data_IF_098778940477
#
_entry.id   IF_098778940477
#
_cell.length_a   1.000
_cell.length_b   1.000
_cell.length_c   1.000
_cell.angle_alpha   90.00
_cell.angle_beta   90.00
_cell.angle_gamma   90.00
#
_symmetry.space_group_name_H-M   'P 1'
#
loop_
_entity.id
_entity.type
_entity.pdbx_description
1 polymer ?
#
# COMPACT_ATOMS: atom_id res chain seq x y z
N UNK A 1 1.74 -100.83 35.76
CA UNK A 1 2.28 -100.28 34.56
C UNK A 1 1.66 -99.36 34.05
N UNK A 2 2.03 -98.14 33.92
CA UNK A 2 1.54 -96.83 33.65
C UNK A 2 -0.10 -96.35 34.01
N UNK A 3 -0.04 -95.01 35.01
CA UNK A 3 -1.21 -94.34 34.93
C UNK A 3 -1.48 -93.19 34.03
N UNK A 4 -3.31 -93.66 33.90
CA UNK A 4 -3.84 -92.25 33.96
C UNK A 4 -3.69 -90.97 34.06
N UNK A 5 -4.26 -90.14 33.00
CA UNK A 5 -4.60 -88.65 32.91
C UNK A 5 -4.41 -87.85 33.06
N UNK A 6 -4.49 -86.32 32.27
CA UNK A 6 -5.14 -85.79 32.48
C UNK A 6 -5.08 -84.57 31.67
N UNK A 7 -5.96 -83.50 30.92
CA UNK A 7 -5.79 -81.68 30.89
C UNK A 7 -5.04 -81.16 30.17
N UNK A 8 -5.79 -80.38 29.00
CA UNK A 8 -5.90 -79.57 28.78
C UNK A 8 -4.74 -78.36 28.06
N UNK A 9 -5.35 -77.26 27.39
CA UNK A 9 -5.11 -75.61 27.02
C UNK A 9 -4.76 -75.72 25.82
N UNK A 10 -5.86 -75.20 24.83
CA UNK A 10 -5.78 -73.55 24.83
C UNK A 10 -4.84 -72.88 23.94
N UNK A 11 -5.12 -72.55 22.58
CA UNK A 11 -4.82 -71.31 21.73
C UNK A 11 -5.55 -71.68 20.25
N UNK A 12 -6.71 -71.06 20.20
CA UNK A 12 -7.52 -71.00 19.21
C UNK A 12 -7.44 -69.51 18.08
N UNK A 13 -6.62 -69.97 17.40
CA UNK A 13 -6.72 -68.98 16.12
C UNK A 13 -8.28 -68.22 15.69
N UNK A 14 -8.87 -67.89 15.43
CA UNK A 14 -9.97 -67.81 15.14
C UNK A 14 -10.04 -67.86 13.37
N UNK A 15 -10.35 -68.31 12.20
CA UNK A 15 -10.48 -68.01 11.06
C UNK A 15 -11.27 -67.39 10.40
N UNK A 16 -11.00 -65.78 9.88
CA UNK A 16 -12.18 -65.16 8.97
C UNK A 16 -12.46 -65.86 7.86
N UNK A 17 -13.73 -65.60 8.05
CA UNK A 17 -15.04 -65.89 6.91
C UNK A 17 -14.70 -65.17 5.89
N UNK A 18 -14.65 -65.55 4.55
CA UNK A 18 -14.45 -64.94 2.98
C UNK A 18 -15.50 -64.38 2.96
N UNK A 19 -16.87 -63.55 3.42
CA UNK A 19 -17.60 -63.11 2.75
C UNK A 19 -18.99 -61.91 3.22
N UNK A 20 -17.98 -61.88 4.60
CA UNK A 20 -18.28 -60.25 4.48
C UNK A 20 -17.40 -58.98 3.85
N UNK A 21 -18.49 -58.49 3.14
CA UNK A 21 -18.06 -57.18 2.02
C UNK A 21 -17.44 -55.86 3.21
N UNK A 22 -16.24 -55.52 2.95
CA UNK A 22 -15.87 -54.29 3.99
C UNK A 22 -16.84 -53.38 3.97
N UNK A 23 -17.44 -53.32 5.45
CA UNK A 23 -18.25 -51.95 5.91
C UNK A 23 -17.91 -51.26 5.33
N UNK A 24 -18.51 -49.94 4.60
CA UNK A 24 -18.00 -48.88 4.26
C UNK A 24 -17.94 -47.78 5.69
N UNK A 25 -16.40 -47.87 5.80
CA UNK A 25 -15.93 -46.96 6.66
C UNK A 25 -16.43 -46.01 6.05
N UNK A 26 -17.07 -45.12 6.60
CA UNK A 26 -17.62 -43.54 5.86
C UNK A 26 -15.86 -43.14 6.22
N UNK A 27 -14.75 -43.21 4.74
CA UNK A 27 -13.62 -42.85 4.51
C UNK A 27 -14.96 -40.82 3.97
N UNK A 28 -14.89 -40.19 5.04
CA UNK A 28 -15.34 -38.85 4.81
C UNK A 28 -13.75 -38.61 4.13
N UNK A 29 -13.69 -38.72 2.21
CA UNK A 29 -13.02 -37.46 1.58
C UNK A 29 -13.16 -36.20 2.43
N UNK A 30 -12.04 -36.27 3.03
CA UNK A 30 -11.53 -34.74 3.24
C UNK A 30 -10.64 -34.22 1.75
N UNK A 31 -11.70 -33.99 1.10
CA UNK A 31 -11.42 -32.90 0.26
C UNK A 31 -10.52 -31.76 0.88
N UNK A 32 -8.88 -31.97 1.01
CA UNK A 32 -7.83 -30.43 1.59
C UNK A 32 -8.24 -30.26 0.38
N UNK A 33 -9.29 -28.90 0.54
CA UNK A 33 -10.11 -28.04 -0.28
C UNK A 33 -8.73 -27.12 0.14
N UNK A 34 -7.87 -26.96 -0.96
CA UNK A 34 -6.68 -26.16 -0.85
C UNK A 34 -6.44 -24.76 -0.59
N UNK A 35 -7.95 -24.33 -0.69
CA UNK A 35 -8.41 -23.21 -0.43
C UNK A 35 -8.99 -22.78 0.69
N UNK A 36 -9.35 -24.02 1.18
CA UNK A 36 -9.84 -23.82 3.17
C UNK A 36 -8.78 -23.63 4.03
N UNK A 37 -8.38 -22.62 4.23
CA UNK A 37 -7.32 -22.26 5.32
C UNK A 37 -8.06 -20.57 5.68
N UNK A 38 -9.02 -20.92 6.82
CA UNK A 38 -9.40 -19.76 7.58
C UNK A 38 -8.42 -18.79 8.39
N UNK A 39 -7.88 -17.55 8.24
CA UNK A 39 -7.16 -17.10 8.94
C UNK A 39 -7.66 -16.56 10.60
N UNK A 40 -6.41 -16.96 11.24
CA UNK A 40 -7.28 -16.44 12.80
C UNK A 40 -7.82 -14.96 12.93
N UNK A 41 -8.75 -15.08 13.74
CA UNK A 41 -9.87 -13.82 13.79
C UNK A 41 -8.45 -12.67 14.39
N UNK A 42 -8.90 -11.64 13.59
CA UNK A 42 -7.48 -10.07 14.00
C UNK A 42 -8.51 -8.99 14.11
N UNK A 43 -8.41 -8.32 15.27
CA UNK A 43 -8.61 -7.35 15.96
C UNK A 43 -8.21 -5.65 15.07
N UNK A 44 -7.41 -5.73 14.91
CA UNK A 44 -6.86 -5.17 13.57
C UNK A 44 -7.53 -3.90 12.73
N UNK A 45 -8.28 -4.68 11.88
CA UNK A 45 -9.30 -4.00 10.47
C UNK A 45 -10.23 -3.22 11.57
N UNK A 46 -10.69 -3.71 12.84
CA UNK A 46 -11.48 -2.79 13.47
C UNK A 46 -10.90 -1.59 13.84
N UNK A 47 -9.60 -1.92 14.36
CA UNK A 47 -8.71 -0.44 14.88
C UNK A 47 -8.37 0.17 14.29
N UNK A 48 -7.89 -0.17 12.94
CA UNK A 48 -7.57 1.01 11.66
C UNK A 48 -8.92 1.63 11.11
N UNK A 49 -10.22 1.37 10.81
CA UNK A 49 -11.31 1.50 10.74
C UNK A 49 -11.86 2.75 11.40
N UNK A 50 -11.96 2.33 12.68
CA UNK A 50 -12.26 3.05 13.62
C UNK A 50 -11.19 4.42 13.84
N UNK A 51 -10.05 4.26 13.95
CA UNK A 51 -8.75 5.46 13.56
C UNK A 51 -9.59 6.19 12.61
N UNK A 52 -9.47 5.71 11.56
CA UNK A 52 -9.23 6.52 10.62
C UNK A 52 -10.92 7.02 9.94
N UNK A 53 -12.14 6.52 10.57
CA UNK A 53 -12.94 7.55 10.68
C UNK A 53 -13.82 8.63 11.02
N UNK A 54 -12.63 9.11 12.13
CA UNK A 54 -12.38 9.49 13.09
C UNK A 54 -11.85 11.00 12.90
N UNK A 55 -11.13 10.96 11.69
CA UNK A 55 -10.12 11.70 11.69
C UNK A 55 -10.97 12.69 10.18
N UNK A 56 -11.94 12.87 9.42
CA UNK A 56 -12.42 13.68 8.79
C UNK A 56 -13.40 14.28 9.77
N UNK A 57 -14.07 14.15 10.75
CA UNK A 57 -14.94 14.30 11.87
C UNK A 57 -14.20 15.53 12.59
N UNK A 58 -12.73 15.38 12.73
CA UNK A 58 -11.92 16.54 13.41
C UNK A 58 -11.08 17.57 12.29
N UNK A 59 -11.38 17.18 10.98
CA UNK A 59 -11.19 18.29 9.54
C UNK A 59 -12.45 19.02 10.02
N UNK A 60 -13.46 18.12 9.64
CA UNK A 60 -14.81 18.86 9.60
C UNK A 60 -14.55 19.96 10.82
N UNK A 61 -14.62 19.52 12.06
CA UNK A 61 -14.93 20.35 13.20
C UNK A 61 -13.75 21.45 13.09
N UNK A 62 -12.74 21.21 12.70
CA UNK A 62 -11.61 22.48 12.62
C UNK A 62 -11.85 23.63 11.42
N UNK A 63 -12.48 22.90 10.58
CA UNK A 63 -13.06 23.80 9.18
C UNK A 63 -14.54 24.78 9.28
N UNK A 64 -14.91 24.80 10.75
CA UNK A 64 -15.88 24.87 11.12
C UNK A 64 -17.36 24.92 10.92
N UNK A 65 -17.51 23.39 9.84
CA UNK A 65 -18.65 22.73 9.19
C UNK A 65 -19.58 22.17 10.67
N UNK A 66 -18.71 22.21 11.14
CA UNK A 66 -19.78 21.65 12.54
C UNK A 66 -20.16 22.65 13.86
N UNK A 67 -19.96 23.97 13.75
CA UNK A 67 -19.96 24.86 14.30
C UNK A 67 -21.17 24.97 15.27
N UNK A 68 -22.30 24.54 15.28
CA UNK A 68 -23.28 24.36 15.74
C UNK A 68 -23.87 23.31 16.82
N UNK A 69 -22.80 22.10 17.11
CA UNK A 69 -22.86 20.85 17.44
C UNK A 69 -21.88 21.19 18.89
N UNK A 70 -22.73 21.05 19.65
CA UNK A 70 -22.12 21.37 21.32
C UNK A 70 -20.87 20.53 21.36
N UNK A 71 -20.53 19.68 20.94
CA UNK A 71 -19.39 18.83 21.06
C UNK A 71 -18.21 19.42 20.17
N UNK A 72 -18.43 19.16 18.84
CA UNK A 72 -17.82 19.00 17.62
C UNK A 72 -17.73 20.49 17.15
N UNK A 73 -18.47 21.49 17.28
CA UNK A 73 -18.22 22.55 16.90
C UNK A 73 -16.77 23.22 17.67
N UNK A 74 -16.33 22.66 18.79
CA UNK A 74 -15.10 23.50 18.99
C UNK A 74 -13.83 22.55 18.31
N UNK A 75 -13.49 23.62 17.70
CA UNK A 75 -12.30 23.72 16.76
C UNK A 75 -10.63 22.92 17.79
N UNK A 76 -11.01 22.61 18.98
CA UNK A 76 -9.83 22.63 20.01
C UNK A 76 -10.13 20.76 20.09
N UNK A 77 -11.24 20.48 20.33
CA UNK A 77 -11.65 19.58 20.33
C UNK A 77 -11.55 18.66 18.93
N UNK A 78 -11.77 19.15 17.67
CA UNK A 78 -11.48 18.75 16.39
C UNK A 78 -10.28 18.45 16.08
N UNK A 79 -9.15 19.02 16.41
CA UNK A 79 -7.67 19.16 16.60
C UNK A 79 -7.42 17.41 17.41
N UNK A 80 -7.72 17.08 18.50
CA UNK A 80 -7.65 16.48 19.55
C UNK A 80 -8.49 15.09 18.45
N UNK A 81 -9.66 15.08 17.91
CA UNK A 81 -10.30 13.81 17.00
C UNK A 81 -9.53 13.88 16.07
N UNK A 82 -8.66 14.39 15.11
CA UNK A 82 -7.69 14.28 14.40
C UNK A 82 -6.19 13.49 14.60
N UNK A 83 -5.54 14.32 15.55
CA UNK A 83 -4.88 13.30 16.16
C UNK A 83 -4.73 12.24 16.09
N UNK A 84 -5.35 12.00 17.43
CA UNK A 84 -5.64 10.89 18.35
C UNK A 84 -5.74 9.68 17.26
N UNK A 85 -7.00 9.68 16.17
CA UNK A 85 -7.72 9.27 15.47
C UNK A 85 -6.72 9.04 14.56
N UNK A 86 -5.59 9.79 13.68
CA UNK A 86 -4.85 9.27 13.09
C UNK A 86 -3.56 8.46 14.02
N UNK A 87 -3.50 8.87 15.21
CA UNK A 87 -2.24 7.96 16.01
C UNK A 87 -2.95 6.55 16.12
N UNK A 88 -4.25 6.21 16.39
CA UNK A 88 -4.92 4.92 16.24
C UNK A 88 -4.69 4.11 15.32
N UNK A 89 -5.35 4.94 14.15
CA UNK A 89 -5.15 4.60 12.78
C UNK A 89 -3.49 3.97 12.14
N UNK A 90 -2.66 5.00 12.85
CA UNK A 90 -0.79 4.23 12.64
C UNK A 90 -0.73 3.47 13.52
N UNK A 91 -1.18 3.10 15.10
CA UNK A 91 -0.86 2.22 15.76
C UNK A 91 -1.94 0.82 15.38
N UNK A 92 -3.30 0.96 14.76
CA UNK A 92 -3.57 0.09 13.99
C UNK A 92 -3.12 -0.68 13.01
N UNK A 93 -2.66 0.21 11.72
CA UNK A 93 -1.53 -0.28 10.53
C UNK A 93 -0.38 -0.60 11.21
N UNK A 94 0.15 -0.67 12.11
CA UNK A 94 1.80 -1.23 12.42
C UNK A 94 1.59 -2.40 12.99
N UNK A 95 0.82 -2.38 13.81
CA UNK A 95 0.16 -3.66 14.84
C UNK A 95 -0.61 -5.09 13.68
N UNK A 96 -1.23 -4.20 12.62
CA UNK A 96 -1.59 -5.03 11.43
C UNK A 96 -0.30 -5.78 10.77
N UNK A 97 0.31 -5.10 10.48
CA UNK A 97 1.97 -5.48 9.34
C UNK A 97 2.32 -6.12 10.14
N UNK A 98 2.77 -6.07 11.46
CA UNK A 98 3.67 -7.04 12.94
C UNK A 98 3.11 -8.03 12.42
N UNK A 99 1.69 -8.37 12.88
CA UNK A 99 0.73 -9.28 13.00
C UNK A 99 0.78 -10.57 11.31
N UNK A 100 0.92 -9.54 10.28
CA UNK A 100 1.00 -10.47 8.93
C UNK A 100 2.21 -10.73 8.75
N UNK A 101 3.43 -9.88 9.77
CA UNK A 101 4.82 -10.83 9.32
C UNK A 101 4.88 -11.85 10.34
N UNK A 102 4.86 -11.79 11.49
CA UNK A 102 4.87 -12.95 12.19
C UNK A 102 3.99 -14.23 12.03
N UNK A 103 2.66 -14.01 11.21
CA UNK A 103 2.11 -15.59 11.00
C UNK A 103 2.82 -15.86 9.70
N UNK A 104 2.93 -17.09 10.67
CA UNK A 104 3.43 -18.07 9.83
C UNK A 104 2.55 -18.78 8.42
N UNK A 105 3.27 -19.16 7.58
CA UNK A 105 2.57 -19.54 5.94
C UNK A 105 1.11 -20.38 6.16
N UNK A 106 0.62 -19.21 5.39
CA UNK A 106 -0.73 -19.80 4.80
C UNK A 106 -1.27 -20.65 3.93
N UNK A 107 -0.08 -21.26 2.81
CA UNK A 107 0.00 -22.32 1.92
C UNK A 107 1.04 -23.14 2.28
N UNK A 108 0.73 -24.33 1.93
CA UNK A 108 1.94 -25.46 1.62
C UNK A 108 2.71 -24.61 0.29
N UNK A 109 1.84 -24.57 -0.97
CA UNK A 109 2.10 -24.29 -2.04
C UNK A 109 2.78 -22.62 -1.92
N UNK A 110 4.06 -21.94 -1.87
CA UNK A 110 4.66 -20.58 -1.59
C UNK A 110 4.44 -19.70 -3.27
N UNK A 111 4.50 -20.89 -4.28
CA UNK A 111 4.49 -20.09 -5.38
C UNK A 111 2.77 -19.68 -5.80
N UNK A 112 1.73 -20.29 -5.31
CA UNK A 112 0.66 -19.96 -5.72
C UNK A 112 -0.06 -18.48 -4.95
N UNK A 113 0.64 -18.98 -3.63
CA UNK A 113 0.63 -17.59 -3.06
C UNK A 113 0.80 -16.48 -3.55
N UNK A 114 2.38 -16.43 -4.05
CA UNK A 114 2.84 -15.22 -4.28
C UNK A 114 2.24 -14.90 -5.56
N UNK A 115 1.51 -15.40 -6.63
CA UNK A 115 0.91 -14.84 -7.10
C UNK A 115 -0.50 -14.23 -7.12
N UNK A 116 -1.31 -14.86 -6.09
CA UNK A 116 -2.62 -14.37 -5.52
C UNK A 116 -1.92 -13.20 -5.01
N UNK A 117 -1.06 -12.57 -4.25
CA UNK A 117 -1.14 -11.55 -4.00
C UNK A 117 -0.33 -10.93 -4.84
N UNK A 118 0.33 -10.96 -5.75
CA UNK A 118 0.59 -9.86 -7.23
C UNK A 118 -0.60 -9.98 -7.71
N UNK A 119 -1.78 -10.69 -7.92
CA UNK A 119 -2.81 -10.38 -8.39
C UNK A 119 -3.51 -9.07 -7.20
N UNK A 120 -3.57 -9.67 -6.12
CA UNK A 120 -4.27 -8.52 -5.31
C UNK A 120 -3.62 -6.98 -5.39
N UNK A 121 -2.47 -7.30 -5.10
CA UNK A 121 -1.39 -5.99 -5.30
C UNK A 121 -1.44 -4.93 -6.87
N UNK A 122 -1.92 -6.31 -7.90
CA UNK A 122 -2.35 -5.46 -9.45
C UNK A 122 -3.53 -4.78 -9.35
N UNK A 123 -4.83 -5.70 -8.56
CA UNK A 123 -6.28 -5.17 -8.40
C UNK A 123 -5.84 -3.81 -7.95
N UNK A 124 -5.44 -3.55 -6.56
CA UNK A 124 -4.85 -2.46 -6.15
C UNK A 124 -4.80 -1.47 -6.98
N UNK A 125 -3.47 -1.80 -7.47
CA UNK A 125 -3.18 -0.49 -9.00
C UNK A 125 -3.61 -0.25 -9.41
N UNK A 126 -4.99 -0.92 -10.37
CA UNK A 126 -5.69 -0.53 -11.19
C UNK A 126 -6.70 0.63 -10.50
N UNK A 127 -7.16 0.10 -8.95
CA UNK A 127 -7.98 0.75 -8.30
C UNK A 127 -7.41 2.20 -8.16
N UNK A 128 -6.21 2.30 -7.99
CA UNK A 128 -5.22 3.71 -7.48
C UNK A 128 -5.31 4.42 -8.82
N UNK A 129 -5.08 3.65 -10.27
CA UNK A 129 -5.04 4.19 -11.29
C UNK A 129 -6.73 5.01 -11.75
N UNK A 130 -7.51 4.40 -11.08
CA UNK A 130 -9.05 4.93 -11.54
C UNK A 130 -8.94 6.60 -10.75
N UNK A 131 -9.30 6.29 -9.12
CA UNK A 131 -8.63 7.59 -8.47
C UNK A 131 -8.21 8.52 -9.25
N UNK A 132 -6.74 8.57 -9.56
CA UNK A 132 -5.67 9.18 -10.35
C UNK A 132 -6.35 9.73 -11.74
N UNK A 133 -7.38 8.63 -12.57
CA UNK A 133 -8.20 8.75 -13.81
C UNK A 133 -9.05 9.97 -13.39
N UNK A 134 -10.00 10.23 -12.27
CA UNK A 134 -10.59 11.27 -11.94
C UNK A 134 -10.16 12.26 -12.07
N UNK A 135 -9.20 12.77 -11.45
CA UNK A 135 -8.39 13.99 -11.30
C UNK A 135 -7.66 14.14 -12.77
N UNK A 136 -7.28 13.47 -13.67
CA UNK A 136 -7.08 13.67 -14.71
C UNK A 136 -8.09 14.30 -16.02
N UNK A 137 -8.80 13.56 -15.61
CA UNK A 137 -10.06 14.10 -16.03
C UNK A 137 -10.72 15.04 -15.75
N UNK A 138 -11.06 15.44 -14.73
CA UNK A 138 -11.02 17.05 -14.54
C UNK A 138 -10.29 18.00 -15.00
N UNK A 139 -8.80 17.59 -14.78
CA UNK A 139 -7.75 18.98 -15.43
C UNK A 139 -7.77 19.00 -16.93
N UNK A 140 -8.13 17.50 -17.41
CA UNK A 140 -8.27 18.03 -19.27
C UNK A 140 -9.79 18.71 -19.54
N UNK A 141 -10.87 18.03 -18.91
CA UNK A 141 -12.29 18.98 -19.03
C UNK A 141 -12.09 20.52 -18.84
N UNK A 142 -11.34 20.75 -17.79
CA UNK A 142 -11.11 22.35 -17.81
C UNK A 142 -10.03 23.05 -18.70
N UNK A 143 -8.98 22.21 -19.37
CA UNK A 143 -8.11 22.69 -20.08
C UNK A 143 -8.91 22.73 -21.27
N UNK A 144 -9.74 21.71 -21.62
CA UNK A 144 -10.29 22.00 -23.16
C UNK A 144 -11.74 22.73 -23.19
N UNK A 145 -12.30 23.36 -22.39
CA UNK A 145 -13.18 23.78 -21.75
C UNK A 145 -13.22 25.25 -21.63
N UNK A 146 -12.56 25.59 -20.75
CA UNK A 146 -11.87 26.98 -19.76
C UNK A 146 -10.81 27.44 -20.26
N UNK A 147 -10.44 28.52 -21.04
CA UNK A 147 -9.53 28.95 -21.73
C UNK A 147 -8.92 29.93 -20.71
N UNK A 148 -9.18 30.13 -19.46
CA UNK A 148 -8.88 31.12 -18.08
C UNK A 148 -7.81 29.96 -17.17
N UNK A 149 -8.50 28.59 -17.37
CA UNK A 149 -7.37 27.79 -16.43
C UNK A 149 -6.24 27.20 -16.83
N UNK A 150 -5.37 27.46 -15.77
CA UNK A 150 -4.19 27.79 -15.37
C UNK A 150 -3.43 27.52 -14.25
N UNK A 151 -2.36 28.05 -14.48
CA UNK A 151 -1.44 29.18 -13.37
C UNK A 151 -1.86 29.88 -13.37
N UNK A 152 -1.25 31.21 -12.24
CA UNK A 152 -1.74 32.32 -12.13
C UNK A 152 -0.49 33.11 -13.25
N UNK A 153 -0.77 33.86 -14.01
CA UNK A 153 0.02 34.65 -15.11
C UNK A 153 0.56 35.51 -14.67
N UNK A 154 0.73 36.14 -13.58
CA UNK A 154 1.55 37.14 -12.81
C UNK A 154 2.71 37.22 -13.03
N UNK A 155 3.52 38.31 -13.57
CA UNK A 155 4.47 38.80 -13.31
C UNK A 155 5.56 38.32 -12.37
N UNK A 156 6.86 37.45 -13.22
CA UNK A 156 7.61 36.69 -12.10
C UNK A 156 7.24 35.35 -11.58
N UNK A 157 5.89 35.18 -11.65
CA UNK A 157 5.52 33.81 -11.21
C UNK A 157 5.69 32.14 -12.35
N UNK A 158 7.25 31.69 -12.30
CA UNK A 158 7.41 31.17 -13.11
C UNK A 158 7.19 29.42 -12.57
N UNK A 159 5.82 28.63 -13.23
CA UNK A 159 5.51 27.59 -13.22
C UNK A 159 5.89 26.63 -13.51
N UNK A 160 6.83 25.81 -13.18
CA UNK A 160 7.02 24.50 -14.20
C UNK A 160 8.71 24.39 -14.54
N UNK A 161 9.41 25.31 -13.69
CA UNK A 161 10.67 25.60 -13.67
C UNK A 161 11.94 23.90 -13.78
N UNK A 162 13.10 25.01 -13.92
CA UNK A 162 14.22 23.74 -14.02
C UNK A 162 14.25 22.77 -12.82
N UNK A 163 13.20 23.15 -11.53
CA UNK A 163 12.89 22.45 -10.47
C UNK A 163 12.40 20.84 -10.61
N UNK A 164 11.13 21.43 -11.32
CA UNK A 164 10.31 20.68 -11.38
C UNK A 164 10.67 19.08 -12.17
N UNK A 165 11.85 19.87 -13.35
CA UNK A 165 12.62 18.85 -14.50
C UNK A 165 13.74 17.98 -13.36
N UNK A 166 14.19 18.88 -12.64
CA UNK A 166 15.68 17.84 -11.95
C UNK A 166 14.72 17.23 -10.97
N UNK A 167 13.39 17.01 -10.31
CA UNK A 167 12.53 16.91 -9.56
C UNK A 167 11.97 15.02 -10.14
N UNK A 168 12.02 15.62 -11.17
CA UNK A 168 11.34 14.54 -12.63
C UNK A 168 12.37 13.30 -12.79
N UNK A 169 13.85 13.93 -12.86
CA UNK A 169 14.60 13.23 -13.59
C UNK A 169 15.42 12.54 -12.20
N UNK A 170 15.23 12.80 -11.14
CA UNK A 170 15.60 12.61 -9.71
C UNK A 170 14.66 10.83 -9.33
N UNK A 171 12.81 11.42 -9.75
CA UNK A 171 12.14 10.24 -10.01
C UNK A 171 12.58 9.02 -10.39
N UNK A 172 12.55 9.47 -11.72
CA UNK A 172 13.07 8.47 -12.93
C UNK A 172 14.23 7.75 -12.46
N UNK A 173 15.06 8.52 -12.01
CA UNK A 173 16.57 7.72 -11.95
C UNK A 173 16.22 6.60 -10.77
N UNK A 174 15.07 7.22 -9.65
CA UNK A 174 14.92 6.28 -8.56
C UNK A 174 14.78 4.56 -9.00
N UNK A 175 13.74 4.89 -10.24
CA UNK A 175 13.08 4.06 -10.92
C UNK A 175 14.01 2.77 -11.33
N UNK A 176 14.67 3.19 -11.85
CA UNK A 176 15.88 2.28 -12.38
C UNK A 176 16.70 1.91 -11.34
N UNK A 177 16.89 2.42 -10.10
CA UNK A 177 17.68 2.10 -9.13
C UNK A 177 17.05 0.58 -8.19
N UNK A 178 15.47 1.01 -8.18
CA UNK A 178 14.69 0.23 -7.49
C UNK A 178 14.60 -1.13 -8.92
N UNK A 179 14.40 -1.60 -9.62
CA UNK A 179 14.78 -2.72 -10.82
C UNK A 179 15.84 -2.83 -10.62
N UNK A 180 16.58 -2.13 -10.59
CA UNK A 180 18.21 -3.14 -10.25
C UNK A 180 18.61 -3.21 -9.08
N UNK A 181 17.70 -3.37 -7.95
CA UNK A 181 17.69 -3.71 -6.64
C UNK A 181 16.73 -5.24 -6.37
N UNK A 182 15.18 -4.82 -7.33
CA UNK A 182 14.68 -6.15 -7.20
C UNK A 182 14.83 -7.07 -8.43
N UNK A 183 15.69 -6.95 -9.41
CA UNK A 183 16.42 -7.86 -9.52
C UNK A 183 17.53 -8.37 -9.23
N UNK A 184 18.27 -7.62 -8.32
CA UNK A 184 19.18 -8.64 -7.88
C UNK A 184 18.85 -9.09 -6.28
N UNK A 185 17.62 -9.00 -5.74
CA UNK A 185 16.80 -9.38 -4.73
C UNK A 185 16.14 -10.82 -5.41
N UNK A 186 16.41 -11.19 -7.00
CA UNK A 186 15.46 -12.50 -7.32
C UNK A 186 16.95 -13.12 -7.70
N UNK A 187 17.82 -13.00 -7.39
CA UNK A 187 19.09 -13.72 -8.17
C UNK A 187 20.14 -13.74 -6.91
N UNK A 188 19.25 -13.52 -5.58
CA UNK A 188 20.46 -13.81 -4.31
C UNK A 188 21.69 -12.63 -4.45
N UNK A 189 22.03 -11.52 -4.94
CA UNK A 189 22.96 -10.70 -4.92
C UNK A 189 22.50 -9.81 -3.99
N UNK A 190 22.59 -9.61 -2.76
CA UNK A 190 21.58 -8.80 -1.18
C UNK A 190 22.74 -7.52 -1.21
N UNK A 191 23.89 -7.40 -1.36
CA UNK A 191 24.71 -6.80 -1.19
C UNK A 191 24.70 -5.15 -2.30
N UNK A 192 24.56 -5.81 -3.49
CA UNK A 192 24.26 -4.50 -4.06
C UNK A 192 22.80 -4.36 -4.43
N UNK A 193 21.90 -5.38 -4.29
CA UNK A 193 20.34 -4.99 -3.53
C UNK A 193 20.26 -3.99 -3.06
N UNK A 194 20.90 -3.81 -1.77
CA UNK A 194 21.02 -3.12 -0.63
C UNK A 194 21.43 -1.65 -0.95
N UNK A 195 22.16 -1.62 -1.44
CA UNK A 195 22.80 -0.40 -1.83
C UNK A 195 22.26 0.40 -3.22
N UNK A 196 21.70 -0.04 -3.95
CA UNK A 196 20.61 0.53 -4.68
C UNK A 196 19.02 0.40 -4.15
N UNK A 197 18.51 -0.23 -3.07
CA UNK A 197 17.53 0.30 -2.35
C UNK A 197 17.71 1.28 -1.49
N UNK A 198 18.54 1.30 -0.55
CA UNK A 198 19.04 2.64 -0.09
C UNK A 198 19.22 4.24 -1.16
N UNK A 199 20.07 3.77 -2.54
CA UNK A 199 19.94 4.59 -3.05
C UNK A 199 18.28 5.36 -4.29
N UNK A 200 17.30 4.55 -4.18
CA UNK A 200 15.95 4.41 -4.35
C UNK A 200 15.29 5.27 -3.43
N UNK A 201 15.67 4.86 -2.19
CA UNK A 201 14.94 5.77 -0.86
C UNK A 201 15.61 7.08 -0.40
N UNK A 202 16.41 7.13 -0.97
CA UNK A 202 17.59 8.56 -0.87
C UNK A 202 16.73 9.43 -1.84
N UNK A 203 16.73 9.21 -3.28
CA UNK A 203 16.08 9.74 -4.19
C UNK A 203 14.70 10.22 -3.85
N UNK A 204 14.02 9.04 -3.83
CA UNK A 204 12.70 9.13 -3.71
C UNK A 204 12.31 10.15 -2.26
N UNK A 205 13.24 10.12 -1.28
CA UNK A 205 13.12 11.47 -0.18
C UNK A 205 13.54 12.68 -0.70
N UNK A 206 14.59 12.61 -1.50
CA UNK A 206 14.69 14.49 -2.28
C UNK A 206 14.18 14.55 -2.84
N UNK A 207 13.10 13.66 -3.91
CA UNK A 207 11.95 14.22 -4.42
C UNK A 207 10.44 14.99 -3.62
N UNK A 208 10.46 13.99 -2.89
CA UNK A 208 9.28 14.77 -1.53
C UNK A 208 9.64 15.77 -1.24
N UNK A 209 11.31 15.66 -0.60
CA UNK A 209 12.01 17.45 -0.24
C UNK A 209 11.76 18.51 -1.53
N UNK A 210 11.68 17.93 -2.76
CA UNK A 210 11.74 18.92 -3.62
C UNK A 210 10.21 19.47 -4.06
N UNK A 211 9.57 18.40 -4.07
CA UNK A 211 7.75 18.96 -2.97
C UNK A 211 7.26 19.60 -2.45
N UNK A 212 7.95 19.67 -1.13
CA UNK A 212 7.63 20.52 -0.17
C UNK A 212 8.41 21.77 -0.21
N UNK A 213 9.28 22.03 -0.80
CA UNK A 213 10.00 23.13 -1.37
C UNK A 213 8.92 23.99 -2.50
N UNK A 214 9.15 23.27 -3.50
CA UNK A 214 8.39 24.21 -4.60
C UNK A 214 6.68 24.62 -4.12
N UNK A 215 6.14 23.70 -3.48
CA UNK A 215 4.83 24.40 -2.40
C UNK A 215 4.68 25.80 -1.84
N UNK A 216 6.01 25.06 -0.49
CA UNK A 216 6.09 26.06 0.21
C UNK A 216 6.32 27.58 -0.87
N UNK A 217 7.12 27.73 -1.54
CA UNK A 217 7.63 28.57 -2.52
C UNK A 217 6.09 29.36 -2.85
N UNK A 218 5.21 28.40 -3.53
CA UNK A 218 4.03 28.65 -4.48
C UNK A 218 3.01 29.54 -3.05
N UNK A 219 2.99 28.45 -2.31
CA UNK A 219 2.04 29.45 -1.07
C UNK A 219 2.92 30.89 -0.42
N UNK A 220 3.70 30.83 -0.35
CA UNK A 220 4.66 32.53 -0.20
C UNK A 220 4.10 33.07 -1.26
N UNK A 221 4.11 32.70 -2.41
CA UNK A 221 3.65 34.15 -3.36
C UNK A 221 2.52 33.54 -3.79
N UNK A 222 1.39 33.68 -2.36
CA UNK A 222 -0.06 34.02 -2.66
C UNK A 222 -0.74 33.00 -3.31
N UNK A 223 -0.20 31.79 -4.21
CA UNK A 223 -0.93 30.67 -4.33
C UNK A 223 -1.08 29.29 -3.76
N UNK A 224 -2.23 29.86 -3.10
CA UNK A 224 -3.03 29.10 -1.86
C UNK A 224 -4.20 27.77 -2.26
N UNK A 225 -3.93 26.07 -1.59
CA UNK A 225 -5.04 25.33 -1.96
C UNK A 225 -6.70 26.24 -1.75
N UNK A 226 -6.58 26.75 -0.88
CA UNK A 226 -7.85 27.04 -0.81
C UNK A 226 -7.75 28.74 -0.10
N UNK A 227 -9.10 29.09 -1.06
CA UNK A 227 -8.76 31.15 -0.92
C UNK A 227 -7.98 31.63 -1.87
N UNK A 228 -8.41 31.53 -3.08
CA UNK A 228 -7.69 32.74 -3.90
C UNK A 228 -8.85 33.46 -4.35
N UNK A 229 -9.05 34.43 -5.04
CA UNK A 229 -10.29 35.25 -5.30
C UNK A 229 -9.88 35.13 -6.92
N UNK A 230 -11.51 35.08 -7.14
CA UNK A 230 -11.95 34.63 -8.49
C UNK A 230 -11.34 33.76 -9.66
N UNK A 231 -12.09 33.47 -10.50
CA UNK A 231 -11.69 32.78 -12.05
C UNK A 231 -11.28 31.57 -12.40
N UNK A 232 -10.51 30.88 -13.10
CA UNK A 232 -10.13 29.65 -13.45
C UNK A 232 -8.51 28.87 -12.58
N UNK A 233 -8.09 29.77 -12.31
CA UNK A 233 -7.02 30.46 -11.59
C UNK A 233 -7.48 29.40 -9.78
N UNK A 234 -8.55 29.89 -9.22
CA UNK A 234 -8.53 29.40 -7.94
C UNK A 234 -9.29 27.01 -8.26
N UNK A 235 -9.72 27.19 -9.60
CA UNK A 235 -9.83 25.67 -9.56
C UNK A 235 -8.35 25.37 -10.09
N UNK A 236 -7.66 25.74 -11.23
CA UNK A 236 -6.23 25.18 -11.35
C UNK A 236 -5.56 24.81 -9.62
N UNK A 237 -5.44 25.94 -8.59
CA UNK A 237 -4.59 25.52 -7.87
C UNK A 237 -5.56 24.30 -7.14
N UNK A 238 -6.91 24.32 -7.10
CA UNK A 238 -7.40 23.30 -6.18
C UNK A 238 -6.88 21.81 -6.97
N UNK A 239 -7.26 21.51 -8.60
CA UNK A 239 -6.59 20.64 -9.15
C UNK A 239 -4.95 20.08 -9.01
N UNK A 240 -4.07 21.27 -8.95
CA UNK A 240 -2.79 21.25 -8.32
C UNK A 240 -2.81 20.18 -7.19
N UNK A 241 -2.90 21.37 -6.31
CA UNK A 241 -2.64 20.67 -5.22
C UNK A 241 -3.65 19.50 -4.63
N UNK A 242 -4.57 18.91 -5.30
CA UNK A 242 -5.23 17.63 -4.97
C UNK A 242 -4.43 16.70 -5.84
N UNK A 243 -3.82 17.06 -7.11
CA UNK A 243 -3.36 15.88 -8.03
C UNK A 243 -2.05 15.83 -7.14
N UNK A 244 -1.07 16.87 -6.72
CA UNK A 244 0.30 16.24 -6.74
C UNK A 244 0.20 16.12 -5.22
N UNK A 245 -0.60 16.37 -4.61
CA UNK A 245 -0.46 16.05 -3.24
C UNK A 245 -0.94 14.80 -2.54
N UNK A 246 -2.20 14.10 -3.68
CA UNK A 246 -2.19 12.80 -3.64
C UNK A 246 -1.38 12.12 -4.26
N UNK A 247 0.04 12.61 -5.60
CA UNK A 247 0.46 11.93 -5.79
C UNK A 247 1.71 11.67 -4.50
N UNK A 248 2.16 12.99 -3.89
CA UNK A 248 2.91 12.83 -3.10
C UNK A 248 2.58 12.19 -1.52
N UNK A 249 1.36 11.68 -1.30
CA UNK A 249 0.93 10.91 -0.48
C UNK A 249 1.21 9.16 -0.84
N UNK A 250 1.03 8.98 -1.83
CA UNK A 250 1.60 7.89 -2.74
C UNK A 250 3.11 7.42 -2.60
N UNK A 251 3.95 8.91 -3.12
CA UNK A 251 5.35 8.44 -2.91
C UNK A 251 5.85 8.14 -1.62
N UNK A 252 5.10 9.01 -0.35
CA UNK A 252 5.42 8.95 0.80
C UNK A 252 5.29 7.05 1.01
N UNK A 253 4.13 6.71 0.61
CA UNK A 253 3.41 5.34 1.10
C UNK A 253 4.69 4.12 0.58
N UNK A 254 5.28 4.58 -0.89
CA UNK A 254 5.87 4.02 -1.52
C UNK A 254 7.67 3.92 -1.16
N UNK A 255 7.51 5.20 -0.51
CA UNK A 255 8.95 4.77 0.33
C UNK A 255 9.02 4.00 1.67
N UNK A 256 7.51 4.25 2.65
CA UNK A 256 7.72 3.37 3.97
C UNK A 256 7.62 1.67 3.02
N UNK A 257 7.21 1.12 2.04
CA UNK A 257 7.07 0.05 1.44
C UNK A 257 8.59 -0.43 1.25
N UNK A 258 9.28 0.35 0.52
CA UNK A 258 10.72 0.34 0.49
C UNK A 258 11.27 0.30 1.36
N UNK A 259 11.41 1.08 2.57
CA UNK A 259 12.07 0.53 3.73
C UNK A 259 11.43 -0.05 4.39
N UNK A 260 10.56 -0.89 4.39
CA UNK A 260 9.68 -2.43 4.81
C UNK A 260 10.58 -3.20 3.93
N UNK A 261 10.46 -3.59 2.73
CA UNK A 261 11.49 -4.18 2.04
C UNK A 261 13.28 -4.54 2.16
N UNK A 262 13.30 -3.34 2.58
CA UNK A 262 14.69 -3.13 2.92
C UNK A 262 15.55 -3.90 4.26
N UNK A 263 14.42 -3.51 5.60
CA UNK A 263 14.41 -4.15 6.43
C UNK A 263 14.30 -5.18 6.41
N UNK A 264 13.31 -6.13 5.70
CA UNK A 264 13.22 -7.21 5.54
C UNK A 264 14.16 -7.96 5.08
N UNK A 265 15.33 -7.35 3.82
CA UNK A 265 16.47 -7.95 3.24
C UNK A 265 17.31 -7.76 4.46
N UNK A 266 17.82 -6.92 5.39
CA UNK A 266 18.44 -7.42 6.66
C UNK A 266 18.52 -8.25 7.25
N UNK A 267 17.16 -8.14 7.80
CA UNK A 267 16.61 -9.76 8.40
C UNK A 267 16.69 -10.61 7.83
N UNK A 268 17.39 -10.86 6.72
CA UNK A 268 17.58 -12.30 5.62
C UNK A 268 16.15 -12.74 5.13
N UNK A 269 15.06 -12.02 4.98
CA UNK A 269 13.83 -12.09 4.85
C UNK A 269 13.13 -12.80 3.43
N UNK A 270 14.64 -12.55 2.68
CA UNK A 270 14.62 -13.27 1.18
C UNK A 270 15.02 -14.43 0.55
N UNK A 271 15.95 -14.90 1.81
CA UNK A 271 16.82 -16.17 1.34
C UNK A 271 16.01 -17.28 1.18
N UNK A 272 14.88 -17.28 1.66
CA UNK A 272 13.59 -18.46 1.49
C UNK A 272 13.39 -18.78 0.11
N UNK A 273 13.48 -17.67 -0.91
CA UNK A 273 12.71 -17.04 -2.31
C UNK A 273 11.46 -16.55 -2.04
N UNK A 274 11.03 -16.15 -1.06
CA UNK A 274 10.01 -14.88 -0.71
C UNK A 274 10.32 -13.72 -1.23
N UNK A 275 10.09 -13.27 -2.45
CA UNK A 275 10.39 -12.20 -2.94
C UNK A 275 9.37 -10.80 -2.68
N UNK A 276 7.81 -11.80 -2.83
CA UNK A 276 6.55 -10.96 -2.90
C UNK A 276 7.17 -9.48 -2.46
N UNK A 277 7.64 -9.11 -1.15
CA UNK A 277 7.14 -7.77 -0.39
C UNK A 277 8.45 -7.05 -1.13
N UNK A 278 9.26 -7.57 -2.15
CA UNK A 278 9.87 -6.66 -2.81
C UNK A 278 9.40 -6.61 -4.14
N UNK A 279 8.50 -6.89 -4.55
CA UNK A 279 8.02 -7.09 -6.05
C UNK A 279 6.98 -6.15 -5.64
N UNK A 280 6.14 -5.85 -4.37
CA UNK A 280 5.03 -4.88 -4.48
C UNK A 280 6.02 -3.95 -3.81
N UNK A 281 6.34 -3.49 -3.58
CA UNK A 281 7.23 -2.17 -3.35
C UNK A 281 7.50 -2.02 -4.80
N UNK A 282 8.26 -2.50 -5.64
CA UNK A 282 9.01 -2.20 -7.24
C UNK A 282 7.57 -1.47 -7.56
N UNK A 283 6.65 -2.84 -7.64
CA UNK A 283 5.53 -2.46 -8.95
C UNK A 283 4.60 -1.09 -8.21
N UNK A 284 4.34 -0.88 -6.95
CA UNK A 284 3.80 0.48 -6.52
C UNK A 284 5.12 1.43 -6.98
N UNK A 285 6.08 1.41 -6.57
CA UNK A 285 7.17 2.49 -6.90
C UNK A 285 7.35 3.15 -8.15
N UNK A 286 7.45 1.82 -9.29
CA UNK A 286 7.17 2.32 -10.58
C UNK A 286 5.66 2.69 -10.95
N UNK A 287 4.33 2.41 -10.60
CA UNK A 287 3.33 2.87 -10.75
C UNK A 287 3.34 4.46 -10.42
N UNK A 288 4.22 4.63 -8.92
CA UNK A 288 4.20 6.20 -8.67
C UNK A 288 4.89 6.88 -9.66
N UNK A 289 6.13 6.73 -10.35
CA UNK A 289 6.53 7.17 -11.18
C UNK A 289 6.10 7.28 -12.13
N UNK A 290 5.12 6.33 -12.67
CA UNK A 290 4.49 6.82 -14.01
C UNK A 290 3.14 7.53 -13.76
N UNK A 291 2.71 7.88 -13.00
CA UNK A 291 1.24 8.30 -12.55
C UNK A 291 2.04 10.20 -12.80
N UNK A 292 3.53 10.36 -11.96
CA UNK A 292 4.21 11.57 -11.90
C UNK A 292 4.28 11.86 -12.98
N UNK A 293 4.59 11.47 -14.37
CA UNK A 293 5.11 11.61 -15.65
C UNK A 293 3.48 12.34 -16.29
N UNK A 294 2.28 11.39 -15.65
CA UNK A 294 1.53 12.56 -16.69
C UNK A 294 1.08 13.22 -16.15
N UNK A 295 0.76 13.27 -14.46
CA UNK A 295 1.06 14.64 -13.77
C UNK A 295 1.56 15.91 -14.25
N UNK A 296 3.14 15.63 -14.45
CA UNK A 296 4.09 16.06 -15.03
C UNK A 296 3.76 16.97 -15.99
N UNK A 297 3.66 15.95 -17.11
CA UNK A 297 2.93 16.57 -18.29
C UNK A 297 1.53 17.28 -18.36
N UNK A 298 0.90 16.92 -17.81
CA UNK A 298 -0.63 17.65 -17.58
C UNK A 298 -0.79 19.01 -17.27
N UNK A 299 0.03 19.00 -15.75
CA UNK A 299 0.21 20.05 -15.23
C UNK A 299 1.31 21.35 -15.27
N UNK A 300 1.78 20.68 -15.85
CA UNK A 300 3.16 21.64 -16.01
C UNK A 300 3.50 21.83 -17.48
N UNK A 301 3.72 20.93 -18.62
CA UNK A 301 3.99 21.37 -19.86
C UNK A 301 2.02 21.89 -20.92
N UNK A 302 1.18 21.34 -20.35
CA UNK A 302 -0.08 21.69 -21.08
C UNK A 302 -0.60 22.73 -20.42
N UNK A 303 -0.83 22.52 -19.37
CA UNK A 303 -1.73 23.76 -18.73
C UNK A 303 -1.17 25.05 -18.58
#
# INVERSE_FOLDING_TARGET
>A
MAPHRAAALRNGIPMSDPHTPPSASAEAHGHDDPMSHVPPPSIWPLVVTAGLTVVPFGVVSILGGLKNWPLLGNSGFGLTLMLGGFAVFLVGLMGWCHQIIVEKKISHDTAAQQKDLQLFILLFLVGELAAFGAVFGFIFHRNFYDPTFGPPHAEGFHFGGPLAAIATFILLSSSVTCEFAHHCVEHGRFVFARWMLILTIALGTVFLGFQGFEWGEFIARGFYPLNIPEGGVSSFAAAFYTGTGFHGLHVAIGLVMLCMAWFRMEAGGYRDGRTFTMTAASWYWHFVDIVWVLLFITIYVLS
#
